data_IF_259271592203
#
_entry.id   IF_259271592203
#
_cell.length_a   1.000
_cell.length_b   1.000
_cell.length_c   1.000
_cell.angle_alpha   90.00
_cell.angle_beta   90.00
_cell.angle_gamma   90.00
#
_symmetry.space_group_name_H-M   'P 1'
#
loop_
_entity.id
_entity.type
_entity.pdbx_description
1 polymer ?
#
# COMPACT_ATOMS: atom_id res chain seq x y z
N UNK A 1 -15.63 20.73 -1.61
CA UNK A 1 -14.18 20.27 -2.52
C UNK A 1 -12.88 20.60 -1.51
N UNK A 2 -12.41 19.50 -1.80
CA UNK A 2 -10.63 19.44 -1.34
C UNK A 2 -10.02 20.49 -1.70
N UNK A 3 -8.83 20.46 -0.67
CA UNK A 3 -7.69 21.45 -1.14
C UNK A 3 -6.32 20.02 -0.57
N UNK A 4 -5.39 20.45 -1.72
CA UNK A 4 -4.23 19.59 -1.76
C UNK A 4 -2.96 20.25 -1.87
N UNK A 5 -1.66 20.07 -1.29
CA UNK A 5 -0.24 20.55 -1.57
C UNK A 5 0.08 19.33 -2.37
N UNK A 6 0.95 19.50 -3.37
CA UNK A 6 1.56 18.36 -4.48
C UNK A 6 3.09 19.25 -4.93
N UNK A 7 3.76 18.19 -4.67
CA UNK A 7 5.30 18.22 -4.74
C UNK A 7 6.08 17.36 -6.00
N UNK A 8 6.44 17.59 -6.33
CA UNK A 8 8.03 16.85 -6.58
C UNK A 8 8.85 17.07 -5.78
N UNK A 9 9.44 15.55 -5.96
CA UNK A 9 10.57 15.31 -4.89
C UNK A 9 12.02 16.27 -5.73
N UNK A 10 12.81 16.48 -4.87
CA UNK A 10 14.51 17.08 -4.90
C UNK A 10 14.17 18.27 -5.80
N UNK A 11 15.20 18.74 -6.20
CA UNK A 11 16.00 20.23 -6.99
C UNK A 11 15.62 19.66 -8.46
N UNK A 12 15.54 20.62 -9.23
CA UNK A 12 15.80 20.53 -10.46
C UNK A 12 16.57 19.83 -11.35
N UNK A 13 16.70 19.01 -11.97
CA UNK A 13 17.82 18.32 -12.45
C UNK A 13 18.96 19.03 -12.98
N UNK A 14 20.08 18.81 -12.18
CA UNK A 14 21.73 18.80 -12.20
C UNK A 14 21.04 20.20 -11.41
N UNK A 15 20.36 20.99 -10.10
CA UNK A 15 20.78 21.84 -9.54
C UNK A 15 20.69 21.50 -8.26
N UNK A 16 21.35 20.46 -7.63
CA UNK A 16 22.10 20.14 -6.52
C UNK A 16 21.36 18.61 -6.39
N UNK A 17 20.59 18.64 -4.89
CA UNK A 17 19.45 17.28 -4.82
C UNK A 17 18.82 16.84 -5.29
N UNK A 18 18.79 16.28 -6.91
CA UNK A 18 18.30 16.25 -8.59
C UNK A 18 17.77 14.53 -8.28
N UNK A 19 17.36 13.91 -7.40
CA UNK A 19 17.24 12.61 -7.25
C UNK A 19 17.95 11.49 -8.31
N UNK A 20 17.81 10.37 -7.95
CA UNK A 20 18.37 9.13 -8.89
C UNK A 20 18.26 9.04 -10.27
N UNK A 21 19.47 8.76 -11.20
CA UNK A 21 19.36 8.89 -12.49
C UNK A 21 19.72 7.48 -12.83
N UNK A 22 18.80 6.60 -13.75
CA UNK A 22 19.04 5.41 -14.26
C UNK A 22 18.33 5.54 -15.75
N UNK A 23 17.11 5.07 -16.04
CA UNK A 23 16.80 4.97 -17.15
C UNK A 23 15.85 6.51 -17.53
N UNK A 24 15.12 6.49 -16.24
CA UNK A 24 14.80 7.74 -15.72
C UNK A 24 15.42 8.42 -15.10
N UNK A 25 15.22 9.71 -14.99
CA UNK A 25 15.43 10.87 -13.88
C UNK A 25 14.77 11.30 -13.18
N UNK A 26 14.94 10.46 -11.61
CA UNK A 26 13.57 10.75 -10.82
C UNK A 26 13.16 12.47 -11.05
N UNK A 27 13.66 13.41 -10.58
CA UNK A 27 13.74 14.73 -10.45
C UNK A 27 12.78 15.34 -12.04
N UNK A 28 12.96 14.67 -13.01
CA UNK A 28 12.30 15.61 -14.43
C UNK A 28 10.83 14.59 -13.94
N UNK A 29 10.75 13.18 -14.19
CA UNK A 29 9.98 12.42 -13.63
C UNK A 29 8.86 12.82 -13.12
N UNK A 30 9.15 13.47 -11.80
CA UNK A 30 8.42 13.30 -10.67
C UNK A 30 7.60 15.27 -10.92
N UNK A 31 8.40 16.23 -12.11
CA UNK A 31 7.70 17.38 -12.41
C UNK A 31 6.18 16.72 -13.02
N UNK A 32 6.61 16.16 -14.18
CA UNK A 32 5.64 15.82 -15.33
C UNK A 32 4.37 15.19 -14.03
N UNK A 33 4.88 14.00 -13.52
CA UNK A 33 3.47 13.51 -12.50
C UNK A 33 2.85 14.79 -11.78
N UNK A 34 3.70 15.48 -11.07
CA UNK A 34 3.23 16.57 -10.15
C UNK A 34 2.58 17.47 -10.72
N UNK A 35 2.68 17.62 -12.18
CA UNK A 35 1.72 18.79 -12.64
C UNK A 35 0.50 18.20 -13.15
N UNK A 36 0.57 16.94 -13.75
CA UNK A 36 -0.37 16.61 -14.49
C UNK A 36 -1.65 16.41 -13.30
N UNK A 37 -1.20 15.58 -12.18
CA UNK A 37 -1.89 15.95 -11.01
C UNK A 37 -2.44 16.95 -10.45
N UNK A 38 -1.84 18.04 -10.28
CA UNK A 38 -2.27 19.54 -10.22
C UNK A 38 -3.04 20.15 -10.85
N UNK A 39 -3.18 19.76 -12.14
CA UNK A 39 -4.17 19.50 -13.43
C UNK A 39 -5.35 19.18 -13.15
N UNK A 40 -5.11 17.30 -13.15
CA UNK A 40 -6.45 16.77 -12.81
C UNK A 40 -6.82 17.12 -11.60
N UNK A 41 -6.34 16.98 -10.70
CA UNK A 41 -7.24 17.95 -9.46
C UNK A 41 -7.57 18.95 -9.53
N UNK A 42 -7.84 20.11 -9.96
CA UNK A 42 -8.41 20.99 -10.42
C UNK A 42 -9.04 21.12 -11.62
N UNK A 43 -9.09 20.16 -12.40
CA UNK A 43 -10.23 19.62 -13.69
C UNK A 43 -11.38 19.02 -12.98
N UNK A 44 -11.12 18.65 -11.64
CA UNK A 44 -12.28 17.79 -10.96
C UNK A 44 -12.72 18.73 -9.69
N UNK A 45 -12.32 19.82 -9.98
CA UNK A 45 -13.08 20.93 -9.16
C UNK A 45 -11.97 21.08 -7.98
N UNK A 46 -11.05 20.49 -7.50
CA UNK A 46 -9.96 20.64 -6.06
C UNK A 46 -9.66 22.18 -6.32
N UNK A 47 -9.12 22.40 -5.10
CA UNK A 47 -7.88 23.02 -5.05
C UNK A 47 -6.45 22.30 -4.57
N UNK A 48 -5.44 22.68 -5.88
CA UNK A 48 -4.39 21.94 -5.97
C UNK A 48 -3.39 22.96 -5.66
N UNK A 49 -2.05 23.21 -4.98
CA UNK A 49 -0.98 24.03 -4.34
C UNK A 49 0.27 23.77 -5.00
N UNK A 50 1.13 23.84 -5.51
CA UNK A 50 2.60 23.70 -6.39
C UNK A 50 3.43 24.22 -5.03
N UNK A 51 4.25 22.82 -4.52
CA UNK A 51 4.79 23.12 -3.42
C UNK A 51 6.19 22.67 -3.72
N UNK A 52 6.58 22.52 -4.88
CA UNK A 52 8.19 21.94 -5.49
C UNK A 52 9.04 23.12 -5.02
N UNK A 53 10.40 22.71 -5.07
CA UNK A 53 11.52 23.25 -4.74
C UNK A 53 12.07 23.26 -6.21
N UNK A 54 11.78 24.63 -6.61
CA UNK A 54 12.41 24.75 -7.91
C UNK A 54 14.11 25.77 -7.82
N UNK A 55 14.56 25.33 -6.78
CA UNK A 55 15.81 26.24 -7.16
C UNK A 55 17.33 25.14 -6.65
N UNK A 56 18.43 26.18 -6.98
CA UNK A 56 19.01 24.67 -6.99
C UNK A 56 19.83 24.85 -5.35
N UNK A 57 20.03 23.63 -4.71
CA UNK A 57 19.88 23.74 -3.34
C UNK A 57 20.35 22.29 -2.79
N UNK A 58 20.79 22.19 -1.80
CA UNK A 58 21.56 20.85 -0.85
C UNK A 58 19.92 20.51 -0.79
N UNK A 59 20.16 19.11 -0.03
CA UNK A 59 19.03 18.38 -0.02
C UNK A 59 18.24 18.46 1.16
N UNK A 60 18.74 18.93 2.20
CA UNK A 60 18.13 20.09 3.67
C UNK A 60 17.27 21.17 3.15
N UNK A 61 18.46 21.99 1.90
CA UNK A 61 17.53 23.44 1.90
C UNK A 61 16.21 22.78 1.24
N UNK A 62 16.20 22.04 -0.02
CA UNK A 62 15.07 21.11 -0.99
C UNK A 62 14.10 21.13 0.10
N UNK A 63 14.44 20.09 0.71
CA UNK A 63 13.23 19.93 2.23
C UNK A 63 12.43 20.77 2.71
N UNK A 64 13.58 21.77 3.82
CA UNK A 64 13.05 22.91 4.32
C UNK A 64 12.12 23.89 3.66
N UNK A 65 12.34 23.65 2.09
CA UNK A 65 11.80 24.71 1.51
C UNK A 65 10.24 24.04 1.06
N UNK A 66 10.10 23.02 0.83
CA UNK A 66 8.73 22.00 0.39
C UNK A 66 8.16 22.28 1.57
N UNK A 67 8.82 21.49 2.88
CA UNK A 67 8.02 21.63 4.00
C UNK A 67 7.47 23.15 4.09
N UNK A 68 8.44 24.44 3.64
CA UNK A 68 7.63 25.35 4.61
C UNK A 68 6.54 25.72 3.66
N UNK A 69 6.65 26.01 2.18
CA UNK A 69 5.80 26.37 1.40
C UNK A 69 4.17 25.23 1.81
N UNK A 70 4.53 23.43 1.65
CA UNK A 70 3.54 23.08 2.45
C UNK A 70 2.84 23.86 3.78
N UNK A 71 3.32 24.35 4.31
CA UNK A 71 2.81 24.92 6.25
C UNK A 71 2.27 26.00 5.59
N UNK A 72 2.27 26.65 4.61
CA UNK A 72 1.70 27.93 4.39
C UNK A 72 0.11 27.71 3.93
N UNK A 73 -0.09 27.02 3.48
CA UNK A 73 -1.42 25.92 3.31
C UNK A 73 -2.00 24.95 4.56
N UNK A 74 -3.68 25.14 4.48
CA UNK A 74 -3.93 24.80 5.70
C UNK A 74 -5.00 23.72 4.22
N UNK A 75 -4.45 22.52 4.33
CA UNK A 75 -4.80 21.45 3.07
C UNK A 75 -5.33 20.02 3.54
N UNK A 76 -6.02 18.86 3.15
CA UNK A 76 -6.38 17.73 3.57
C UNK A 76 -5.35 16.85 3.33
N UNK A 77 -4.57 17.52 2.31
CA UNK A 77 -3.63 16.33 2.56
C UNK A 77 -2.02 17.12 1.75
N UNK A 78 -1.28 16.60 1.86
CA UNK A 78 0.09 16.71 1.04
C UNK A 78 0.57 15.47 0.15
N UNK A 79 0.76 16.14 -1.10
CA UNK A 79 1.17 14.59 -1.68
C UNK A 79 2.96 14.64 -1.81
N UNK A 80 3.41 13.74 -2.02
CA UNK A 80 4.74 14.34 -2.84
C UNK A 80 4.87 12.73 -3.49
N UNK A 81 5.92 12.99 -4.62
CA UNK A 81 5.92 12.69 -6.13
C UNK A 81 7.22 12.59 -5.78
N UNK A 82 7.64 10.79 -5.82
CA UNK A 82 8.73 10.66 -6.25
C UNK A 82 9.42 8.97 -6.75
N UNK A 83 10.32 8.69 -7.93
CA UNK A 83 10.33 7.36 -7.97
C UNK A 83 12.38 7.02 -7.32
N UNK A 84 11.71 5.40 -7.07
CA UNK A 84 12.56 4.54 -6.08
C UNK A 84 13.65 4.18 -6.85
N UNK A 85 14.87 3.34 -6.07
CA UNK A 85 15.96 2.78 -6.90
C UNK A 85 16.40 1.80 -6.09
N UNK A 86 17.01 1.32 -6.67
CA UNK A 86 18.04 0.18 -6.41
C UNK A 86 17.41 -1.12 -6.42
N UNK A 87 16.99 -1.40 -7.45
CA UNK A 87 16.20 -2.86 -8.49
C UNK A 87 17.86 -3.39 -9.20
N UNK A 88 18.65 -2.26 -9.85
CA UNK A 88 19.57 -2.60 -10.22
C UNK A 88 19.37 -3.45 -11.58
N UNK A 89 18.39 -3.03 -11.58
CA UNK A 89 18.04 -4.00 -13.63
C UNK A 89 18.24 -3.36 -14.60
N UNK A 90 19.45 -3.90 -14.75
CA UNK A 90 19.64 -3.31 -16.87
C UNK A 90 18.98 -3.78 -17.48
N UNK A 91 18.90 -4.76 -17.16
CA UNK A 91 18.76 -5.72 -18.58
C UNK A 91 17.51 -6.41 -18.87
N UNK A 92 16.69 -6.01 -17.65
CA UNK A 92 15.07 -6.79 -17.50
C UNK A 92 15.17 -8.08 -16.92
N UNK A 93 14.60 -8.27 -16.24
CA UNK A 93 14.03 -10.06 -15.90
C UNK A 93 12.51 -10.43 -15.64
N UNK A 94 11.73 -9.57 -16.21
CA UNK A 94 10.69 -9.75 -16.68
C UNK A 94 9.73 -9.29 -15.26
N UNK A 95 10.37 -8.77 -14.47
CA UNK A 95 10.15 -8.76 -12.65
C UNK A 95 9.89 -7.03 -12.92
N UNK A 96 8.81 -6.52 -12.23
CA UNK A 96 8.53 -4.90 -12.22
C UNK A 96 9.24 -4.24 -10.64
N UNK A 97 9.62 -3.44 -10.76
CA UNK A 97 10.10 -3.04 -9.24
C UNK A 97 9.43 -2.54 -8.90
N UNK A 98 8.23 -2.10 -9.30
CA UNK A 98 7.05 -1.77 -9.27
C UNK A 98 6.34 -0.24 -7.99
N UNK A 99 5.58 0.03 -7.41
CA UNK A 99 4.85 1.26 -6.83
C UNK A 99 4.65 1.00 -5.05
N UNK A 100 5.28 1.72 -4.64
CA UNK A 100 5.03 1.99 -3.08
C UNK A 100 4.38 3.33 -2.70
N UNK A 101 3.74 3.34 -1.37
CA UNK A 101 3.37 4.52 -0.89
C UNK A 101 3.85 5.01 0.60
N UNK A 102 4.89 5.63 1.21
CA UNK A 102 4.87 5.96 2.47
C UNK A 102 4.42 6.86 3.20
N UNK A 103 3.98 6.70 4.20
CA UNK A 103 3.13 7.72 5.28
C UNK A 103 3.90 7.74 6.62
N UNK A 104 3.68 8.65 7.00
CA UNK A 104 4.16 8.74 8.63
C UNK A 104 3.90 7.87 9.72
N UNK A 105 3.00 7.03 9.82
CA UNK A 105 2.20 6.38 10.83
C UNK A 105 1.16 5.65 10.28
N UNK A 106 0.30 4.25 9.88
CA UNK A 106 -0.84 3.34 9.87
C UNK A 106 -2.05 4.16 10.56
N UNK A 107 -2.08 4.79 11.50
CA UNK A 107 -3.03 6.10 11.54
C UNK A 107 -3.30 7.14 11.22
N UNK A 108 -2.41 7.08 10.15
CA UNK A 108 -2.43 8.45 9.29
C UNK A 108 -4.05 8.77 8.19
N UNK A 109 -4.45 9.78 8.41
CA UNK A 109 -5.61 10.14 8.08
C UNK A 109 -5.67 9.49 6.13
N UNK A 110 -4.46 9.72 5.78
CA UNK A 110 -4.25 9.70 3.96
C UNK A 110 -3.87 7.87 3.98
N UNK A 111 -4.22 7.30 5.16
CA UNK A 111 -3.81 5.66 4.94
C UNK A 111 -4.39 4.85 3.52
N UNK A 112 -5.99 4.98 3.69
CA UNK A 112 -6.82 4.80 3.16
C UNK A 112 -6.84 5.15 1.34
N UNK A 113 -6.26 6.53 1.61
CA UNK A 113 -5.79 6.82 0.10
C UNK A 113 -4.56 6.49 -0.08
N UNK A 114 -3.28 5.99 0.64
CA UNK A 114 -2.09 5.29 0.01
C UNK A 114 -2.37 4.32 -0.81
N UNK A 115 -3.36 3.59 -0.03
CA UNK A 115 -3.79 2.20 -0.37
C UNK A 115 -4.64 1.83 -1.82
N UNK A 116 -5.41 2.85 -2.08
CA UNK A 116 -5.64 3.17 -3.38
C UNK A 116 -5.19 3.83 -4.34
N UNK A 117 -3.74 4.78 -3.95
CA UNK A 117 -3.14 4.88 -4.41
C UNK A 117 -2.17 4.20 -5.53
N UNK A 118 -1.66 2.75 -4.54
CA UNK A 118 -0.76 1.70 -4.78
C UNK A 118 -1.50 1.21 -5.53
N UNK A 119 -2.66 0.92 -5.44
CA UNK A 119 -3.35 -0.16 -6.41
C UNK A 119 -4.16 0.16 -7.47
N UNK A 120 -4.19 2.09 -7.60
CA UNK A 120 -4.56 2.15 -8.84
C UNK A 120 -2.97 2.46 -9.72
N UNK A 121 -1.76 2.97 -9.38
CA UNK A 121 -1.05 3.02 -10.02
C UNK A 121 -0.58 1.52 -10.25
N UNK A 122 -0.39 0.54 -9.22
CA UNK A 122 -0.20 -0.84 -9.78
C UNK A 122 -1.03 -1.09 -11.02
N UNK A 123 -2.13 -1.29 -11.28
CA UNK A 123 -3.56 -1.24 -12.26
C UNK A 123 -2.99 -0.18 -13.34
N UNK A 124 -2.71 0.47 -13.44
CA UNK A 124 -2.92 1.30 -14.67
C UNK A 124 -1.57 0.98 -15.19
N UNK A 125 -0.61 1.23 -14.56
CA UNK A 125 1.03 0.49 -15.22
C UNK A 125 1.43 -0.66 -15.47
N UNK A 126 0.54 -2.01 -14.90
CA UNK A 126 0.57 -2.71 -14.66
C UNK A 126 2.30 -3.61 -14.30
N UNK A 127 2.52 -2.70 -12.81
CA UNK A 127 3.56 -2.58 -12.36
C UNK A 127 2.96 -3.55 -11.01
N UNK A 128 4.20 -4.35 -10.14
CA UNK A 128 4.08 -4.61 -9.05
C UNK A 128 3.48 -3.64 -8.04
N UNK A 129 2.24 -4.03 -7.27
CA UNK A 129 2.54 -3.51 -5.91
C UNK A 129 2.93 -3.41 -4.68
N UNK A 130 3.57 -2.58 -4.14
CA UNK A 130 4.60 -3.29 -3.08
C UNK A 130 3.97 -2.54 -1.60
N UNK A 131 2.39 -1.73 -1.81
CA UNK A 131 1.97 -1.68 -0.86
C UNK A 131 2.14 -0.09 0.17
N UNK A 132 1.31 -0.20 0.73
CA UNK A 132 1.82 0.85 2.00
C UNK A 132 2.79 0.68 2.82
N UNK A 133 3.74 1.61 3.17
CA UNK A 133 4.90 1.51 4.32
C UNK A 133 4.68 2.61 5.12
N UNK A 134 4.93 2.37 6.62
CA UNK A 134 5.24 3.37 7.02
C UNK A 134 6.95 3.83 7.65
N UNK A 135 7.15 4.56 7.15
CA UNK A 135 8.45 5.46 7.78
C UNK A 135 8.57 6.96 8.02
N UNK A 136 9.01 6.54 9.53
CA UNK A 136 9.18 7.92 10.46
C UNK A 136 9.96 8.77 10.25
N UNK A 137 11.37 8.20 9.44
CA UNK A 137 12.30 8.95 9.08
C UNK A 137 12.20 10.53 8.14
N UNK A 138 11.36 9.98 7.58
CA UNK A 138 10.83 11.36 5.97
C UNK A 138 10.68 12.28 6.43
N UNK A 139 11.44 13.81 6.09
CA UNK A 139 11.36 14.84 6.80
C UNK A 139 9.75 15.08 6.44
N UNK A 140 9.21 15.16 4.76
CA UNK A 140 8.25 15.89 4.42
C UNK A 140 7.24 14.94 5.59
N UNK A 141 7.10 13.87 5.47
CA UNK A 141 6.21 13.36 6.20
C UNK A 141 6.07 13.62 7.98
N UNK A 142 7.44 13.61 8.45
CA UNK A 142 6.93 13.92 9.85
C UNK A 142 7.09 15.88 10.20
N UNK A 143 7.14 16.49 9.20
CA UNK A 143 7.56 18.22 9.29
C UNK A 143 6.14 18.98 8.62
N UNK A 144 5.58 18.16 7.97
CA UNK A 144 4.24 18.67 7.14
C UNK A 144 2.90 19.08 8.75
N UNK A 145 2.25 20.08 8.43
CA UNK A 145 1.23 20.38 9.23
C UNK A 145 -0.39 19.42 9.03
N UNK A 146 -0.02 18.87 7.45
CA UNK A 146 -1.46 18.19 6.83
C UNK A 146 -0.85 17.18 6.91
N UNK A 147 -1.97 15.95 6.93
CA UNK A 147 -1.45 14.69 7.09
C UNK A 147 -0.76 13.76 5.13
N UNK A 148 0.57 13.53 5.31
CA UNK A 148 1.05 13.81 4.28
C UNK A 148 1.22 12.29 3.94
N UNK A 149 1.61 11.35 2.24
CA UNK A 149 1.93 10.58 1.46
C UNK A 149 2.91 10.92 0.70
N UNK A 150 4.07 9.90 1.18
CA UNK A 150 4.93 9.80 -0.48
C UNK A 150 4.73 8.64 -1.30
N UNK A 151 4.96 8.87 -2.49
CA UNK A 151 4.28 7.84 -3.87
C UNK A 151 6.07 8.17 -4.37
N UNK A 152 6.52 6.73 -4.18
CA UNK A 152 7.48 5.78 -4.75
C UNK A 152 6.62 5.35 -6.34
N UNK A 153 6.99 5.98 -7.39
CA UNK A 153 5.65 5.43 -8.09
C UNK A 153 6.28 4.57 -8.94
N UNK A 154 7.61 4.07 -9.62
CA UNK A 154 8.19 2.97 -9.74
C UNK A 154 9.62 3.04 -9.79
N UNK A 155 10.71 2.18 -10.26
CA UNK A 155 11.91 1.96 -10.14
C UNK A 155 12.27 3.04 -11.09
N UNK A 156 13.83 4.01 -10.88
CA UNK A 156 13.97 4.34 -12.15
C UNK A 156 15.29 3.94 -12.78
N UNK A 157 15.72 2.54 -12.18
CA UNK A 157 17.00 2.04 -12.73
C UNK A 157 16.04 0.36 -12.48
N UNK A 158 15.40 0.03 -13.03
CA UNK A 158 14.16 -1.30 -13.56
C UNK A 158 14.41 -0.83 -14.98
N UNK A 159 14.53 -1.89 -15.67
CA UNK A 159 14.34 -1.78 -17.07
C UNK A 159 12.47 -2.43 -17.47
N UNK A 160 12.32 -3.33 -16.93
CA UNK A 160 10.60 -3.30 -16.38
C UNK A 160 10.01 -2.62 -16.41
N UNK A 161 10.25 -1.75 -15.30
CA UNK A 161 9.40 -0.50 -14.67
C UNK A 161 9.76 0.49 -15.96
N UNK A 162 10.40 1.03 -16.46
CA UNK A 162 11.48 1.91 -17.77
C UNK A 162 9.73 1.66 -18.70
N UNK A 163 9.89 0.26 -19.36
CA UNK A 163 9.27 -0.55 -20.07
C UNK A 163 7.82 0.17 -20.49
N UNK A 164 7.62 0.04 -18.42
CA UNK A 164 5.58 0.19 -18.37
C UNK A 164 5.45 1.58 -18.03
N UNK A 165 6.75 2.72 -17.98
CA UNK A 165 6.62 3.91 -17.22
C UNK A 165 5.57 4.97 -18.17
N UNK A 166 4.57 5.58 -18.21
CA UNK A 166 4.02 6.53 -18.17
C UNK A 166 3.32 7.46 -17.03
N UNK A 167 4.35 8.79 -17.24
CA UNK A 167 4.40 9.54 -16.12
C UNK A 167 2.93 10.32 -16.14
N UNK A 168 1.88 10.53 -17.12
CA UNK A 168 0.61 10.71 -17.43
C UNK A 168 -0.10 10.18 -16.78
N UNK A 169 0.12 8.81 -17.42
CA UNK A 169 -0.86 7.92 -16.77
C UNK A 169 -0.94 7.09 -15.28
N UNK A 170 0.54 7.43 -14.70
CA UNK A 170 0.91 7.24 -13.56
C UNK A 170 0.21 8.72 -12.60
N UNK A 171 -0.16 9.93 -12.96
CA UNK A 171 -0.68 10.96 -12.36
C UNK A 171 -2.06 10.88 -12.34
N UNK A 172 -2.96 10.34 -13.34
CA UNK A 172 -3.98 9.72 -13.31
C UNK A 172 -4.81 9.15 -12.66
N UNK A 173 -3.63 7.90 -12.26
CA UNK A 173 -4.10 6.67 -10.99
C UNK A 173 -3.58 7.53 -9.65
N UNK A 174 -2.77 7.76 -9.69
CA UNK A 174 -2.64 8.71 -8.34
C UNK A 174 -4.14 9.36 -8.21
N UNK A 175 -4.32 10.05 -8.44
CA UNK A 175 -5.65 11.23 -8.74
C UNK A 175 -6.84 10.62 -8.39
N UNK A 176 -6.97 9.44 -9.44
CA UNK A 176 -8.36 8.32 -9.47
C UNK A 176 -7.85 7.86 -7.70
N UNK A 177 -6.83 7.34 -7.16
CA UNK A 177 -6.55 6.81 -5.80
C UNK A 177 -6.50 8.01 -4.32
N UNK A 178 -6.47 8.89 -4.57
CA UNK A 178 -6.77 10.56 -4.01
C UNK A 178 -8.30 10.60 -4.14
N UNK A 179 -8.98 10.49 -4.88
CA UNK A 179 -10.38 11.16 -5.18
C UNK A 179 -11.43 10.10 -5.00
N UNK A 180 -11.19 8.58 -5.08
CA UNK A 180 -11.77 7.42 -5.39
C UNK A 180 -13.06 7.36 -6.20
N UNK A 181 -12.16 7.90 -7.03
CA UNK A 181 -13.66 7.51 -8.61
C UNK A 181 -12.63 7.83 -9.42
N UNK A 182 -13.52 7.45 -10.73
CA UNK A 182 -12.80 7.60 -11.83
C UNK A 182 -12.79 8.85 -12.32
N UNK A 183 -11.95 9.45 -13.29
CA UNK A 183 -12.10 10.81 -13.36
C UNK A 183 -11.60 10.91 -14.89
N UNK A 184 -12.53 11.97 -15.43
CA UNK A 184 -12.15 12.70 -16.96
C UNK A 184 -10.88 13.21 -17.88
N UNK A 185 -9.78 12.39 -18.31
CA UNK A 185 -8.96 13.13 -18.92
C UNK A 185 -7.80 12.29 -19.50
N UNK A 186 -7.71 12.05 -20.95
CA UNK A 186 -6.65 11.22 -21.43
C UNK A 186 -6.76 9.29 -21.83
N UNK A 187 -7.20 8.96 -23.11
CA UNK A 187 -6.88 8.00 -23.89
C UNK A 187 -7.69 6.63 -23.11
N UNK A 188 -8.56 6.34 -23.49
CA UNK A 188 -9.34 4.42 -23.12
C UNK A 188 -8.59 3.80 -23.89
N UNK A 189 -8.69 2.35 -23.54
CA UNK A 189 -7.72 1.56 -24.32
C UNK A 189 -8.68 0.23 -23.48
N UNK A 190 -9.84 -0.12 -23.79
CA UNK A 190 -10.72 -1.72 -22.91
C UNK A 190 -10.06 -2.41 -22.85
N UNK A 191 -10.03 -3.13 -22.27
CA UNK A 191 -10.16 -4.82 -22.01
C UNK A 191 -11.12 -5.40 -21.18
N UNK A 192 -12.28 -6.27 -21.52
CA UNK A 192 -12.87 -6.56 -21.11
C UNK A 192 -12.35 -8.15 -20.22
N UNK A 193 -13.54 -8.71 -19.47
CA UNK A 193 -13.47 -9.39 -18.77
C UNK A 193 -13.73 -10.99 -19.15
N UNK A 194 -13.16 -12.27 -17.69
CA UNK A 194 -13.64 -13.34 -18.03
C UNK A 194 -13.44 -14.24 -16.77
N UNK A 195 -14.72 -14.51 -16.30
CA UNK A 195 -14.96 -15.30 -15.01
C UNK A 195 -15.10 -16.56 -15.13
N UNK A 196 -15.07 -17.15 -13.65
CA UNK A 196 -15.56 -18.49 -13.16
C UNK A 196 -14.63 -19.80 -13.08
N UNK A 197 -14.47 -20.04 -11.98
CA UNK A 197 -15.11 -20.92 -11.10
C UNK A 197 -15.45 -22.81 -11.00
N UNK A 198 -15.23 -23.33 -10.37
CA UNK A 198 -15.55 -24.98 -10.15
C UNK A 198 -14.94 -24.82 -8.69
N UNK A 199 -16.03 -25.17 -7.74
CA UNK A 199 -16.49 -26.40 -6.62
C UNK A 199 -16.24 -27.86 -6.65
N UNK A 200 -15.87 -28.72 -5.59
CA UNK A 200 -16.36 -29.16 -4.63
C UNK A 200 -16.12 -30.31 -3.63
N UNK A 201 -16.68 -29.85 -2.80
CA UNK A 201 -16.45 -30.79 -1.25
C UNK A 201 -15.89 -32.05 -0.74
N UNK A 202 -15.57 -31.70 0.57
CA UNK A 202 -15.48 -32.14 1.56
C UNK A 202 -16.16 -33.61 1.93
N UNK A 203 -15.15 -33.99 3.39
CA UNK A 203 -15.10 -35.06 3.91
C UNK A 203 -15.07 -35.11 5.26
N UNK A 204 -15.72 -35.56 6.05
CA UNK A 204 -15.84 -35.13 7.67
C UNK A 204 -15.38 -36.66 8.23
N UNK A 205 -14.36 -36.28 9.42
CA UNK A 205 -13.97 -37.21 10.35
C UNK A 205 -14.15 -36.45 11.83
N UNK A 206 -14.28 -37.04 12.58
CA UNK A 206 -14.53 -36.56 13.66
C UNK A 206 -13.41 -36.60 15.29
N UNK A 207 -13.70 -35.62 15.57
CA UNK A 207 -12.23 -34.66 16.22
C UNK A 207 -11.91 -35.33 17.39
N UNK A 208 -10.75 -35.28 17.91
CA UNK A 208 -9.80 -35.03 19.10
C UNK A 208 -9.93 -33.71 19.60
N UNK A 209 -9.64 -32.93 20.63
CA UNK A 209 -9.45 -31.62 20.81
C UNK A 209 -8.06 -31.25 20.39
N UNK A 210 -7.19 -31.55 19.41
CA UNK A 210 -6.31 -30.77 18.92
C UNK A 210 -5.87 -29.40 19.56
N UNK A 211 -5.50 -29.42 20.40
CA UNK A 211 -4.43 -27.64 20.34
C UNK A 211 -3.60 -27.34 19.31
N UNK A 212 -4.10 -26.31 19.11
CA UNK A 212 -3.04 -25.53 18.37
C UNK A 212 -1.85 -25.06 18.98
N UNK A 213 -0.50 -25.30 18.39
CA UNK A 213 0.42 -24.57 18.81
C UNK A 213 0.92 -23.59 19.28
N UNK A 214 1.40 -23.05 20.29
CA UNK A 214 1.26 -21.21 20.44
C UNK A 214 2.89 -21.36 20.16
N UNK A 215 3.28 -21.20 18.91
CA UNK A 215 4.73 -20.63 18.11
C UNK A 215 4.61 -19.00 18.05
N UNK A 216 3.63 -18.39 17.78
CA UNK A 216 3.52 -17.27 17.18
C UNK A 216 4.11 -17.01 15.54
N UNK A 217 3.35 -18.03 15.00
CA UNK A 217 3.37 -18.57 13.57
C UNK A 217 1.46 -18.76 13.30
N UNK A 218 0.94 -18.25 12.28
CA UNK A 218 -0.03 -18.12 11.70
C UNK A 218 -0.72 -18.84 10.69
N UNK A 219 0.18 -20.83 10.70
CA UNK A 219 -0.12 -21.10 9.85
C UNK A 219 -1.28 -21.95 9.43
N UNK A 220 -1.26 -23.10 8.85
CA UNK A 220 -2.67 -23.99 8.26
C UNK A 220 -3.45 -24.37 9.84
N UNK A 221 -2.30 -24.70 10.34
CA UNK A 221 -3.32 -25.39 11.53
C UNK A 221 -3.85 -24.65 12.84
N UNK A 222 -3.30 -22.97 12.43
CA UNK A 222 -3.97 -21.95 13.31
C UNK A 222 -5.44 -21.57 12.65
N UNK A 223 -5.54 -21.39 11.16
CA UNK A 223 -5.96 -20.88 10.37
C UNK A 223 -7.41 -22.31 10.45
N UNK A 224 -7.14 -23.56 10.66
CA UNK A 224 -8.17 -24.53 10.34
C UNK A 224 -8.75 -24.47 11.66
N UNK A 225 -8.28 -23.97 12.90
CA UNK A 225 -9.03 -24.01 14.32
C UNK A 225 -9.41 -22.63 14.36
N UNK A 226 -9.67 -21.32 13.95
CA UNK A 226 -10.06 -20.43 13.36
C UNK A 226 -11.47 -20.63 12.08
N UNK A 227 -11.03 -21.29 11.60
CA UNK A 227 -12.45 -22.10 10.21
C UNK A 227 -13.07 -22.53 10.99
N UNK A 228 -12.85 -23.63 11.62
CA UNK A 228 -14.17 -24.58 13.22
C UNK A 228 -14.65 -23.37 14.04
N UNK A 229 -13.87 -22.74 14.34
CA UNK A 229 -14.66 -21.48 15.25
C UNK A 229 -15.40 -20.77 14.73
N UNK A 230 -15.25 -20.07 13.63
CA UNK A 230 -15.98 -18.79 12.90
C UNK A 230 -17.32 -19.81 11.83
N UNK A 231 -17.40 -21.11 12.11
CA UNK A 231 -18.16 -21.81 11.05
C UNK A 231 -17.59 -21.79 9.57
N UNK A 232 -16.51 -21.42 9.39
CA UNK A 232 -16.32 -21.17 7.45
C UNK A 232 -15.39 -22.52 6.73
N UNK A 233 -15.46 -22.28 5.74
CA UNK A 233 -14.52 -23.57 5.22
C UNK A 233 -13.49 -24.03 5.78
N UNK A 234 -13.61 -25.72 6.30
CA UNK A 234 -11.88 -25.63 7.18
C UNK A 234 -11.16 -26.27 6.26
N UNK A 235 -10.65 -25.40 4.88
CA UNK A 235 -9.15 -25.95 4.31
C UNK A 235 -7.45 -25.49 4.33
N UNK A 236 -7.73 -24.67 5.94
CA UNK A 236 -6.06 -24.41 6.45
C UNK A 236 -5.83 -23.00 5.74
N UNK A 237 -6.74 -22.73 4.78
CA UNK A 237 -6.26 -21.48 4.19
C UNK A 237 -6.92 -20.04 4.54
N UNK A 238 -6.14 -19.37 3.73
CA UNK A 238 -6.47 -17.50 3.99
C UNK A 238 -6.25 -16.94 2.83
N UNK A 239 -7.26 -17.39 2.05
CA UNK A 239 -7.57 -17.02 0.40
C UNK A 239 -7.38 -15.28 -0.09
N UNK A 240 -7.42 -14.93 -1.43
CA UNK A 240 -7.26 -13.56 -2.04
C UNK A 240 -6.52 -12.15 -1.10
N UNK A 241 -5.24 -12.58 -0.19
CA UNK A 241 -4.69 -11.99 0.05
C UNK A 241 -3.47 -11.12 -0.39
N UNK A 242 -3.59 -9.32 -0.69
CA UNK A 242 -3.01 -8.70 -1.26
C UNK A 242 -1.19 -9.10 -1.30
N UNK A 243 -0.23 -9.54 -2.00
CA UNK A 243 1.13 -9.88 -1.79
C UNK A 243 1.99 -8.62 -1.06
N UNK A 244 1.13 -7.74 -1.25
CA UNK A 244 2.74 -6.59 -0.71
C UNK A 244 2.42 -6.65 0.66
N UNK A 245 1.40 -7.15 1.49
CA UNK A 245 1.63 -7.33 2.91
C UNK A 245 2.51 -8.39 3.22
N UNK A 246 2.93 -9.59 2.68
CA UNK A 246 3.16 -10.80 2.92
C UNK A 246 4.78 -10.35 3.47
N UNK A 247 5.51 -9.68 3.21
CA UNK A 247 7.08 -9.54 3.61
C UNK A 247 7.46 -8.42 5.03
N UNK A 248 6.49 -7.43 5.06
CA UNK A 248 5.63 -7.05 6.37
C UNK A 248 5.31 -7.59 7.79
N UNK A 249 4.89 -8.89 7.27
CA UNK A 249 3.89 -10.05 8.09
C UNK A 249 4.36 -11.36 8.52
N UNK A 250 6.06 -11.77 8.58
CA UNK A 250 6.56 -12.56 8.63
C UNK A 250 6.16 -13.61 9.98
N UNK A 251 5.20 -13.04 10.06
CA UNK A 251 4.44 -14.50 11.45
C UNK A 251 3.50 -15.20 10.70
N UNK A 252 3.05 -14.83 9.31
CA UNK A 252 2.08 -15.18 8.54
C UNK A 252 2.69 -16.51 7.29
N UNK A 253 2.58 -18.12 8.05
CA UNK A 253 3.41 -18.63 6.92
C UNK A 253 2.14 -19.28 6.04
N UNK A 254 2.63 -20.84 6.26
CA UNK A 254 1.81 -21.83 4.84
C UNK A 254 0.53 -21.50 5.33
N UNK A 255 -0.28 -21.67 4.12
CA UNK A 255 -1.75 -21.59 3.80
C UNK A 255 -2.60 -20.00 3.75
N UNK A 256 -1.55 -19.12 4.05
CA UNK A 256 -1.79 -17.91 3.30
C UNK A 256 -1.82 -17.11 2.33
N UNK A 257 -2.53 -17.52 0.75
CA UNK A 257 -3.16 -17.22 -0.56
C UNK A 257 -2.76 -15.87 -0.73
N UNK A 258 -1.23 -15.44 -1.73
CA UNK A 258 -1.29 -14.14 -1.88
C UNK A 258 -1.01 -13.87 -3.25
N UNK A 259 -2.23 -12.42 -3.61
CA UNK A 259 -2.19 -11.97 -4.90
C UNK A 259 -1.65 -10.96 -4.90
N UNK A 260 -1.14 -10.38 -6.66
CA UNK A 260 -0.87 -8.95 -6.56
C UNK A 260 -1.90 -8.21 -6.80
N UNK A 261 -2.94 -8.32 -7.20
CA UNK A 261 -4.64 -8.41 -7.52
C UNK A 261 -5.93 -8.63 -7.58
N UNK A 262 -6.24 -9.21 -5.76
CA UNK A 262 -7.12 -10.03 -5.61
C UNK A 262 -8.27 -9.67 -6.48
N UNK A 263 -9.27 -10.07 -6.49
CA UNK A 263 -10.65 -10.25 -7.08
C UNK A 263 -11.91 -11.13 -6.18
N UNK A 264 -11.43 -11.56 -4.92
CA UNK A 264 -12.22 -12.15 -3.73
C UNK A 264 -11.57 -11.15 -2.81
N UNK A 265 -12.25 -12.40 -1.81
CA UNK A 265 -11.96 -12.01 -0.58
C UNK A 265 -11.95 -13.18 0.28
N UNK A 266 -10.83 -13.22 1.61
CA UNK A 266 -10.89 -14.43 2.31
C UNK A 266 -12.05 -14.14 3.55
N UNK A 267 -13.22 -15.28 3.58
CA UNK A 267 -14.47 -15.62 3.97
C UNK A 267 -13.72 -15.70 6.11
N UNK A 268 -12.88 -16.25 5.99
CA UNK A 268 -12.41 -16.16 7.62
C UNK A 268 -11.71 -14.59 7.90
N UNK A 269 -11.23 -14.16 6.85
CA UNK A 269 -10.65 -12.75 7.73
C UNK A 269 -11.88 -11.82 7.73
N UNK A 270 -12.50 -11.84 7.14
CA UNK A 270 -14.16 -11.08 7.66
C UNK A 270 -14.84 -11.85 8.57
N UNK A 271 -14.51 -12.83 8.81
CA UNK A 271 -15.35 -12.91 9.89
C UNK A 271 -14.14 -12.71 11.73
N UNK A 272 -12.73 -12.29 10.95
CA UNK A 272 -11.88 -12.21 12.35
C UNK A 272 -12.26 -10.08 12.40
N UNK A 273 -12.40 -9.64 11.39
CA UNK A 273 -13.09 -8.44 11.46
C UNK A 273 -13.98 -8.20 11.84
N UNK A 274 -14.96 -9.09 11.60
CA UNK A 274 -16.76 -8.96 12.60
C UNK A 274 -16.21 -9.20 14.09
N UNK A 275 -15.24 -10.31 14.18
CA UNK A 275 -15.19 -10.57 15.68
C UNK A 275 -13.98 -9.06 16.66
N UNK A 276 -13.36 -8.86 15.94
CA UNK A 276 -12.56 -7.77 16.18
C UNK A 276 -13.23 -6.25 16.09
N UNK A 277 -14.10 -5.88 15.48
CA UNK A 277 -15.05 -4.96 15.15
C UNK A 277 -14.16 -4.13 14.43
N UNK A 278 -13.62 -4.85 13.13
CA UNK A 278 -12.83 -3.98 12.25
C UNK A 278 -14.14 -3.98 10.84
N UNK A 279 -13.27 -2.92 9.91
CA UNK A 279 -14.05 -3.37 8.34
C UNK A 279 -14.02 -4.65 7.96
N UNK A 280 -15.11 -5.17 7.15
CA UNK A 280 -15.40 -6.51 7.11
C UNK A 280 -15.48 -6.80 5.03
N UNK A 281 -13.93 -6.18 5.30
CA UNK A 281 -13.29 -6.31 3.55
C UNK A 281 -13.13 -7.77 3.46
N UNK A 282 -12.18 -8.32 4.09
CA UNK A 282 -11.61 -9.73 4.11
C UNK A 282 -10.67 -9.84 3.27
N UNK A 283 -9.69 -8.92 3.95
CA UNK A 283 -8.49 -8.56 3.74
C UNK A 283 -7.53 -8.34 4.52
N UNK A 284 -6.37 -8.96 5.02
CA UNK A 284 -5.49 -8.27 6.05
C UNK A 284 -4.70 -7.37 5.79
N UNK A 285 -4.43 -6.56 6.74
CA UNK A 285 -3.49 -5.20 6.16
C UNK A 285 -3.46 -4.30 7.49
N UNK A 286 -2.69 -3.52 8.09
CA UNK A 286 -2.28 -2.99 9.07
C UNK A 286 -3.45 -2.40 10.08
N UNK A 287 -4.50 -2.17 9.23
CA UNK A 287 -6.00 -1.61 10.30
C UNK A 287 -6.66 -2.92 10.93
N UNK A 288 -6.97 -4.01 10.13
CA UNK A 288 -7.11 -5.28 10.68
C UNK A 288 -6.28 -6.12 12.04
N UNK A 289 -5.14 -6.32 11.33
CA UNK A 289 -4.20 -6.43 12.52
C UNK A 289 -3.84 -5.47 13.68
N UNK A 290 -4.54 -4.32 13.71
CA UNK A 290 -4.31 -3.80 14.79
C UNK A 290 -5.58 -3.59 15.59
N UNK A 291 -6.54 -3.74 14.63
CA UNK A 291 -8.03 -4.26 15.32
C UNK A 291 -7.73 -5.71 16.64
N UNK A 292 -6.92 -6.83 15.48
CA UNK A 292 -6.74 -7.96 16.40
C UNK A 292 -5.94 -7.60 17.23
N UNK A 293 -4.78 -6.71 17.35
CA UNK A 293 -3.96 -6.79 18.56
C UNK A 293 -4.60 -5.70 19.31
N UNK A 294 -5.42 -4.63 19.14
CA UNK A 294 -6.57 -4.58 20.51
C UNK A 294 -7.25 -5.31 21.04
N UNK A 295 -8.02 -6.48 20.03
CA UNK A 295 -8.50 -7.06 21.08
C UNK A 295 -7.89 -8.05 21.48
N UNK A 296 -6.64 -8.34 21.45
CA UNK A 296 -5.85 -9.52 22.30
C UNK A 296 -5.03 -8.70 23.72
N UNK A 297 -5.34 -6.99 23.33
CA UNK A 297 -4.52 -6.29 24.17
C UNK A 297 -3.00 -6.60 24.21
N UNK A 298 -2.26 -6.35 22.92
CA UNK A 298 -0.87 -6.31 22.38
C UNK A 298 -0.82 -4.93 21.82
N UNK A 299 0.60 -4.76 21.37
CA UNK A 299 1.20 -3.58 20.68
C UNK A 299 0.35 -3.37 19.35
N UNK A 300 -0.33 -2.24 19.38
CA UNK A 300 -0.88 -2.13 17.85
C UNK A 300 -0.28 -1.60 16.88
N UNK A 301 1.17 -2.39 16.57
CA UNK A 301 1.76 -1.65 15.51
C UNK A 301 1.58 -1.91 14.40
N UNK A 302 0.21 -2.74 13.58
CA UNK A 302 -0.64 -3.16 12.58
C UNK A 302 0.56 -4.70 11.34
N UNK A 303 1.46 -5.18 12.60
CA UNK A 303 1.46 -5.89 11.61
C UNK A 303 2.30 -7.79 12.70
N UNK A 304 2.43 -8.16 12.09
CA UNK A 304 2.91 -9.54 12.67
C UNK A 304 4.19 -10.13 11.92
N UNK A 305 4.71 -9.73 13.05
CA UNK A 305 6.26 -10.34 13.38
C UNK A 305 6.63 -11.79 13.52
N UNK A 306 7.35 -12.40 13.07
CA UNK A 306 7.84 -13.76 13.27
C UNK A 306 7.66 -13.79 14.79
N UNK A 307 7.31 -14.72 15.05
CA UNK A 307 7.05 -15.39 16.32
C UNK A 307 6.47 -14.96 17.05
N UNK A 308 5.68 -13.45 16.67
CA UNK A 308 4.65 -12.51 16.75
C UNK A 308 3.90 -12.75 18.43
N UNK A 309 3.95 -11.98 19.38
CA UNK A 309 2.94 -11.90 20.77
C UNK A 309 1.77 -12.12 20.27
N UNK A 310 1.07 -11.52 19.52
CA UNK A 310 -0.18 -11.64 19.33
C UNK A 310 -0.86 -12.60 18.54
N UNK A 311 0.25 -13.01 17.56
CA UNK A 311 -0.87 -14.64 17.35
C UNK A 311 -0.29 -15.27 18.42
N UNK A 312 0.80 -15.26 19.19
CA UNK A 312 0.49 -16.26 20.54
C UNK A 312 -0.86 -16.16 21.16
N UNK A 313 -0.90 -14.72 21.39
CA UNK A 313 -2.48 -14.62 22.38
C UNK A 313 -3.54 -15.28 21.24
N UNK A 314 -3.42 -14.94 19.51
CA UNK A 314 -4.46 -15.63 19.55
C UNK A 314 -4.80 -17.05 19.20
N UNK A 315 -3.51 -17.82 19.61
CA UNK A 315 -2.96 -19.20 19.65
C UNK A 315 -4.05 -19.89 21.05
N UNK A 316 -3.53 -19.00 21.88
CA UNK A 316 -4.28 -19.25 23.06
C UNK A 316 -5.17 -19.31 23.52
N UNK A 317 -6.16 -18.06 22.76
CA UNK A 317 -7.76 -17.60 22.65
C UNK A 317 -8.11 -18.76 21.71
N UNK A 318 -7.82 -19.41 20.86
CA UNK A 318 -8.41 -20.78 19.90
C UNK A 318 -8.65 -21.54 20.93
N UNK A 319 -7.52 -22.10 21.92
CA UNK A 319 -7.37 -22.99 22.75
C UNK A 319 -8.38 -23.13 23.70
N UNK A 320 -8.65 -22.19 24.08
CA UNK A 320 -9.76 -22.08 25.26
C UNK A 320 -11.23 -21.62 24.51
N UNK A 321 -11.13 -21.84 23.43
CA UNK A 321 -12.77 -22.20 22.47
C UNK A 321 -13.49 -23.44 22.84
#
# INVERSE_FOLDING_TARGET
MAKYNVHAGHCPQGKGASGAVGFLKESVEDRIVKNEMIRLLKAEGHTAYDCTCDVATTQNGCLARIVTKCNSHSVDADGSVHLNSGRKDKKGDGDTGGVEVLIYSWDSKVYDMAVRICEEVSKELKIRNRGVKVDTSLYVLRNTKAPAFLVECCFVDDRDDYEKWDAKRCAKAIVRGMLNKDIKGGSSTSGSSGSSSGSTASGSASASKATVTVDGYWGPNTTKALQKIFGTTVDGKVSNQYECYKDQNPGLEDGWEWEDDPSGYSPLIKAVQKMVGAKQDGHIGPKTIRAIQKYFGCTQDGVFSAKSPCIKKLQQWINKQ
#
